data_IF_689756269031
#
_entry.id   IF_689756269031
#
_cell.length_a   1.000
_cell.length_b   1.000
_cell.length_c   1.000
_cell.angle_alpha   90.00
_cell.angle_beta   90.00
_cell.angle_gamma   90.00
#
_symmetry.space_group_name_H-M   'P 1'
#
loop_
_entity.id
_entity.type
_entity.pdbx_description
1 polymer ?
#
# COMPACT_ATOMS: atom_id res chain seq x y z
N UNK A 1 23.17 17.89 7.71
CA UNK A 1 22.76 16.45 6.86
C UNK A 1 21.45 16.96 5.81
N UNK A 2 21.77 16.57 4.34
CA UNK A 2 20.68 17.39 3.83
C UNK A 2 19.40 16.73 3.86
N UNK A 3 18.59 17.03 3.93
CA UNK A 3 16.92 16.91 4.25
C UNK A 3 17.00 16.24 2.72
N UNK A 4 16.44 14.86 2.36
CA UNK A 4 15.84 14.15 1.06
C UNK A 4 15.08 14.45 0.64
N UNK A 5 14.62 15.42 1.10
CA UNK A 5 13.00 15.84 1.02
C UNK A 5 12.74 15.86 -0.92
N UNK A 6 12.36 15.48 -1.66
CA UNK A 6 12.06 16.05 -3.35
C UNK A 6 10.99 15.63 -3.66
N UNK A 7 10.19 16.63 -4.39
CA UNK A 7 9.03 16.10 -5.11
C UNK A 7 9.04 15.98 -6.15
N UNK A 8 8.91 14.86 -6.80
CA UNK A 8 8.37 14.73 -8.17
C UNK A 8 6.78 14.45 -8.62
N UNK A 9 6.40 15.60 -9.13
CA UNK A 9 4.89 15.91 -9.62
C UNK A 9 4.22 15.43 -8.13
N UNK A 10 2.99 14.59 -7.90
CA UNK A 10 1.95 14.31 -6.83
C UNK A 10 2.85 13.20 -5.98
N UNK A 11 4.30 13.04 -6.22
CA UNK A 11 4.95 12.24 -5.54
C UNK A 11 5.92 13.04 -4.79
N UNK A 12 5.78 12.88 -3.35
CA UNK A 12 6.70 13.31 -2.52
C UNK A 12 7.15 12.52 -1.41
N UNK A 13 8.73 12.42 -1.73
CA UNK A 13 9.41 11.32 -1.93
C UNK A 13 10.37 11.93 -0.12
N UNK A 14 9.75 10.74 0.48
CA UNK A 14 10.93 11.11 2.26
C UNK A 14 11.63 10.37 1.96
N UNK A 15 11.65 9.64 1.89
CA UNK A 15 12.66 8.55 1.73
C UNK A 15 13.24 8.18 0.16
N UNK A 16 13.88 7.25 -0.52
CA UNK A 16 14.47 7.05 -1.29
C UNK A 16 13.40 5.83 -1.67
N UNK A 17 13.01 5.62 -3.01
CA UNK A 17 12.00 4.56 -3.33
C UNK A 17 12.80 2.96 -3.61
N UNK A 18 12.16 2.18 -3.16
CA UNK A 18 13.19 0.98 -3.00
C UNK A 18 12.42 0.22 -4.38
N UNK A 19 13.19 -0.10 -4.62
CA UNK A 19 12.76 -1.02 -6.20
C UNK A 19 12.54 -0.50 -7.70
N UNK A 20 11.55 -1.18 -8.79
CA UNK A 20 11.53 -0.61 -9.52
C UNK A 20 9.89 0.29 -9.23
N UNK A 21 9.83 0.04 -8.48
CA UNK A 21 8.16 1.11 -8.10
C UNK A 21 8.27 2.56 -7.84
N UNK A 22 9.34 3.18 -8.36
CA UNK A 22 9.41 4.71 -9.15
C UNK A 22 8.72 4.83 -10.29
N UNK A 23 9.25 3.89 -10.74
CA UNK A 23 8.06 3.95 -12.29
C UNK A 23 6.57 3.80 -12.12
N UNK A 24 6.32 2.81 -11.39
CA UNK A 24 4.54 2.63 -10.86
C UNK A 24 4.17 3.61 -10.01
N UNK A 25 4.65 3.91 -9.64
CA UNK A 25 4.02 5.61 -8.87
C UNK A 25 3.84 6.55 -9.48
N UNK A 26 4.74 6.77 -10.39
CA UNK A 26 4.51 7.92 -11.22
C UNK A 26 3.33 7.75 -12.01
N UNK A 27 3.15 6.48 -12.93
CA UNK A 27 1.96 5.93 -13.03
C UNK A 27 0.94 6.10 -12.71
N UNK A 28 0.84 5.84 -11.26
CA UNK A 28 -0.29 5.91 -10.26
C UNK A 28 -0.40 7.20 -10.10
N UNK A 29 0.63 7.95 -10.58
CA UNK A 29 0.43 9.47 -10.11
C UNK A 29 0.04 10.29 -11.09
N UNK A 30 -0.53 9.58 -12.41
CA UNK A 30 -0.91 10.42 -13.44
C UNK A 30 -2.54 10.44 -13.45
N UNK A 31 -3.35 9.21 -12.15
CA UNK A 31 -4.79 8.89 -12.46
C UNK A 31 -5.22 10.70 -11.72
N UNK A 32 -6.20 11.03 -12.02
CA UNK A 32 -7.03 11.96 -11.56
C UNK A 32 -7.57 12.01 -10.15
N UNK A 33 -7.36 10.80 -9.62
CA UNK A 33 -8.03 10.90 -8.25
C UNK A 33 -6.98 10.30 -7.52
N UNK A 34 -5.85 10.56 -7.86
CA UNK A 34 -4.58 10.65 -6.75
C UNK A 34 -4.26 11.68 -6.58
N UNK A 35 -4.34 12.27 -5.31
CA UNK A 35 -3.92 13.99 -4.90
C UNK A 35 -2.53 13.99 -5.04
N UNK A 36 -2.18 12.59 -3.91
CA UNK A 36 -0.90 12.94 -3.68
C UNK A 36 -0.42 11.49 -3.12
N UNK A 37 0.89 11.16 -3.24
CA UNK A 37 1.84 9.82 -2.67
C UNK A 37 2.77 10.30 -2.13
N UNK A 38 2.45 9.41 -0.71
CA UNK A 38 3.54 9.78 0.55
C UNK A 38 4.41 8.51 0.69
N UNK A 39 5.74 8.68 0.45
CA UNK A 39 6.76 7.28 0.75
C UNK A 39 6.74 7.47 1.93
N UNK A 40 6.75 6.11 2.67
CA UNK A 40 7.23 6.19 4.24
C UNK A 40 8.43 5.60 4.47
N UNK A 41 8.70 4.63 5.40
CA UNK A 41 9.75 4.18 6.39
C UNK A 41 10.01 2.83 5.01
N UNK A 42 11.39 2.29 5.46
CA UNK A 42 12.09 1.31 4.62
C UNK A 42 12.41 0.79 6.06
N UNK A 43 12.11 -0.47 5.73
CA UNK A 43 12.00 -1.74 6.95
C UNK A 43 12.70 -2.81 5.78
N UNK A 44 14.06 -3.63 6.75
CA UNK A 44 14.95 -4.48 5.71
C UNK A 44 13.44 -6.06 5.99
N UNK A 45 13.52 -6.60 4.49
CA UNK A 45 12.50 -7.84 4.86
C UNK A 45 12.98 -8.67 4.00
N UNK A 46 13.08 -10.33 4.45
CA UNK A 46 13.33 -11.34 2.97
C UNK A 46 12.04 -11.62 2.40
N UNK A 47 11.89 -11.18 1.47
CA UNK A 47 10.64 -11.01 0.45
C UNK A 47 11.31 -12.08 -0.42
N UNK A 48 10.30 -12.67 -1.88
CA UNK A 48 10.86 -13.74 -2.51
C UNK A 48 10.39 -12.46 -3.97
N UNK A 49 9.80 -12.02 -3.81
CA UNK A 49 8.93 -11.40 -4.38
C UNK A 49 8.97 -9.73 -4.59
N UNK A 50 8.59 -9.17 -5.56
CA UNK A 50 8.49 -7.33 -5.71
C UNK A 50 6.91 -7.49 -6.02
N UNK A 51 6.21 -6.73 -4.97
CA UNK A 51 5.12 -6.73 -5.07
C UNK A 51 4.44 -5.55 -4.59
N UNK A 52 3.48 -5.09 -4.86
CA UNK A 52 2.55 -3.80 -3.89
C UNK A 52 1.27 -4.48 -3.69
N UNK A 53 1.08 -4.32 -2.40
CA UNK A 53 0.09 -5.12 -1.76
C UNK A 53 -0.85 -3.96 -0.86
N UNK A 54 -1.83 -4.22 -1.32
CA UNK A 54 -2.95 -3.15 -0.48
C UNK A 54 -3.13 -3.81 1.25
N UNK A 55 -2.96 -2.91 2.27
CA UNK A 55 -2.78 -2.97 3.60
C UNK A 55 -4.08 -2.33 4.01
N UNK A 56 -4.51 -1.44 4.47
CA UNK A 56 -6.07 -1.01 4.65
C UNK A 56 -6.08 0.50 3.95
N UNK A 57 -6.99 1.12 4.07
CA UNK A 57 -8.16 2.41 4.23
C UNK A 57 -8.01 3.23 5.57
N UNK A 58 -7.01 4.32 4.91
CA UNK A 58 -6.86 5.64 5.98
C UNK A 58 -8.10 6.66 5.68
N UNK A 59 -8.21 7.59 6.85
CA UNK A 59 -8.84 8.51 6.92
C UNK A 59 -8.97 9.85 5.38
N UNK A 60 -8.05 9.86 4.87
CA UNK A 60 -7.19 10.39 3.23
C UNK A 60 -7.37 9.58 2.16
N UNK A 61 -7.19 8.35 2.32
CA UNK A 61 -6.62 7.56 1.54
C UNK A 61 -6.65 6.11 1.43
N UNK A 62 -5.41 5.52 0.73
CA UNK A 62 -5.01 4.27 0.93
C UNK A 62 -3.85 4.10 1.76
N UNK A 63 -3.60 3.20 2.72
CA UNK A 63 -1.90 2.54 2.79
C UNK A 63 -1.83 1.45 1.60
N UNK A 64 -0.76 1.16 0.91
CA UNK A 64 0.01 -0.02 0.53
C UNK A 64 1.53 -0.22 0.87
N UNK A 65 1.64 -1.58 0.77
CA UNK A 65 3.11 -2.09 1.09
C UNK A 65 3.77 -2.61 -0.15
N UNK A 66 4.95 -1.65 -0.33
CA UNK A 66 5.75 -2.11 -1.45
C UNK A 66 6.78 -3.21 -0.64
N UNK A 67 6.68 -4.37 -1.30
CA UNK A 67 7.68 -5.25 -1.25
C UNK A 67 8.70 -5.21 -1.88
N UNK A 68 10.19 -5.09 -1.50
CA UNK A 68 10.91 -6.03 -2.35
C UNK A 68 11.78 -6.77 -1.89
N UNK A 69 12.72 -7.80 -2.45
CA UNK A 69 13.65 -9.16 -2.12
C UNK A 69 14.35 -8.48 -0.99
N UNK A 70 15.22 -7.11 -0.67
CA UNK A 70 15.35 -6.66 0.32
C UNK A 70 14.54 -5.78 1.48
N UNK A 71 13.58 -5.08 0.81
CA UNK A 71 13.09 -4.37 1.46
C UNK A 71 11.77 -4.25 1.28
N UNK A 72 10.86 -3.56 2.70
CA UNK A 72 9.53 -3.25 2.43
C UNK A 72 9.49 -1.67 2.88
N UNK A 73 8.53 -1.04 1.95
CA UNK A 73 8.27 -0.09 2.26
C UNK A 73 6.87 1.07 2.17
N UNK A 74 6.28 1.57 3.34
CA UNK A 74 5.06 1.77 3.42
C UNK A 74 5.03 3.16 2.06
N UNK A 75 3.63 2.69 1.53
CA UNK A 75 3.45 4.48 0.92
C UNK A 75 1.71 4.21 1.07
N UNK A 76 1.39 5.81 1.50
CA UNK A 76 0.13 6.62 1.46
C UNK A 76 -0.21 7.05 0.17
N UNK A 77 -1.41 6.82 -0.29
CA UNK A 77 -1.61 7.70 -0.77
C UNK A 77 -3.29 8.51 -0.80
N UNK A 78 -3.14 9.64 -0.77
CA UNK A 78 -4.21 10.44 -0.25
C UNK A 78 -5.38 10.73 -1.79
N UNK A 79 -6.12 10.39 -1.68
CA UNK A 79 -7.34 10.33 -2.40
C UNK A 79 -9.11 10.87 -2.29
N UNK A 80 -9.66 11.53 -2.72
CA UNK A 80 -10.92 11.38 -1.93
C UNK A 80 -11.99 10.71 -2.33
N UNK A 81 -11.51 9.36 -2.79
CA UNK A 81 -12.25 8.10 -3.85
C UNK A 81 -11.24 6.86 -3.91
N UNK A 82 -11.18 6.87 -2.36
CA UNK A 82 -10.23 5.57 -2.07
C UNK A 82 -10.43 4.26 -2.53
N UNK A 83 -11.68 3.44 -2.58
CA UNK A 83 -12.87 2.60 -3.21
C UNK A 83 -12.77 2.16 -4.70
N UNK A 84 -13.04 3.62 -5.63
CA UNK A 84 -12.42 3.34 -6.80
C UNK A 84 -11.15 3.40 -7.13
N UNK A 85 -10.23 4.22 -6.55
CA UNK A 85 -8.87 4.03 -6.45
C UNK A 85 -8.29 2.76 -6.88
N UNK A 86 -8.75 1.56 -5.62
CA UNK A 86 -8.31 0.49 -5.37
C UNK A 86 -8.61 -0.43 -6.48
N UNK A 87 -10.06 -0.14 -6.96
CA UNK A 87 -10.53 -0.82 -7.84
C UNK A 87 -9.66 -1.09 -9.35
N UNK A 88 -9.59 0.48 -9.59
CA UNK A 88 -8.36 0.94 -10.61
C UNK A 88 -7.38 0.44 -10.68
N UNK A 89 -6.65 0.68 -9.36
CA UNK A 89 -5.44 -0.20 -9.28
C UNK A 89 -5.29 -1.98 -9.94
N UNK A 90 -5.97 -2.21 -8.97
CA UNK A 90 -6.72 -3.69 -9.12
C UNK A 90 -6.79 -4.42 -10.46
N UNK A 91 -8.03 -3.68 -11.02
CA UNK A 91 -7.84 -3.56 -12.70
C UNK A 91 -6.04 -3.63 -13.47
N UNK A 92 -5.60 -2.17 -13.03
CA UNK A 92 -4.62 -1.93 -13.76
C UNK A 92 -3.09 -3.20 -13.22
N UNK A 93 -3.62 -4.14 -12.76
CA UNK A 93 -2.43 -5.41 -12.70
C UNK A 93 -1.51 -4.88 -11.03
N UNK A 94 -1.43 -3.35 -10.75
CA UNK A 94 -0.93 -3.22 -10.35
C UNK A 94 -1.04 -3.48 -8.69
N UNK A 95 -1.90 -3.55 -8.35
CA UNK A 95 -2.00 -4.37 -6.45
C UNK A 95 -2.11 -6.04 -6.70
N UNK A 96 -1.67 -6.37 -5.91
CA UNK A 96 -1.77 -8.00 -5.91
C UNK A 96 -3.23 -7.88 -4.59
N UNK A 97 -4.16 -7.94 -4.39
CA UNK A 97 -5.16 -8.43 -3.23
C UNK A 97 -4.57 -9.44 -2.53
N UNK A 98 -3.53 -9.07 -1.59
CA UNK A 98 -3.33 -10.26 -0.82
C UNK A 98 -4.62 -10.93 0.20
N UNK A 99 -4.94 -12.07 0.13
CA UNK A 99 -6.15 -12.49 0.70
C UNK A 99 -6.22 -12.20 1.97
N UNK A 100 -7.70 -11.56 2.19
CA UNK A 100 -7.88 -10.65 3.40
C UNK A 100 -8.07 -12.09 4.96
N UNK A 101 -7.34 -13.15 4.35
CA UNK A 101 -7.03 -14.37 5.86
C UNK A 101 -5.72 -13.76 6.45
N UNK A 102 -4.97 -13.08 6.06
CA UNK A 102 -3.89 -12.80 7.23
C UNK A 102 -4.73 -11.77 8.28
N UNK A 103 -5.78 -12.28 9.39
CA UNK A 103 -6.02 -11.86 10.65
C UNK A 103 -4.77 -11.05 11.30
N UNK A 104 -4.34 -10.20 11.19
CA UNK A 104 -3.87 -9.38 12.30
C UNK A 104 -4.57 -9.68 13.57
N UNK A 105 -4.51 -10.90 14.22
CA UNK A 105 -4.42 -11.45 15.82
C UNK A 105 -3.78 -10.31 16.58
N UNK A 106 -4.15 -9.82 17.25
CA UNK A 106 -3.64 -8.55 18.39
C UNK A 106 -2.07 -9.39 18.66
N UNK A 107 -1.49 -9.06 18.32
CA UNK A 107 0.09 -8.19 18.37
C UNK A 107 0.02 -9.02 19.57
N UNK A 108 0.91 -10.21 20.01
CA UNK A 108 1.34 -10.72 20.97
C UNK A 108 2.73 -9.92 21.82
N UNK A 109 2.24 -8.77 22.09
CA UNK A 109 3.03 -7.96 23.51
C UNK A 109 3.57 -8.82 24.08
N UNK A 110 5.08 -9.20 23.41
CA UNK A 110 5.67 -10.75 24.23
C UNK A 110 5.96 -9.42 25.47
N UNK A 111 5.34 -9.84 26.49
CA UNK A 111 5.36 -9.00 28.23
C UNK A 111 6.69 -9.52 28.67
N UNK A 112 7.42 -8.66 28.39
CA UNK A 112 8.91 -8.45 28.66
C UNK A 112 8.80 -8.83 29.92
N UNK A 113 9.05 -10.18 31.24
CA UNK A 113 8.82 -9.90 32.60
C UNK A 113 10.07 -9.59 32.54
N UNK A 114 10.16 -7.87 33.05
CA UNK A 114 10.96 -7.39 33.94
C UNK A 114 10.85 -8.09 35.50
N UNK A 115 12.14 -9.09 35.45
CA UNK A 115 11.65 -9.50 36.92
C UNK A 115 12.47 -8.32 37.92
N UNK A 116 11.49 -8.34 39.17
CA UNK A 116 11.76 -7.37 39.86
C UNK A 116 13.33 -6.99 40.51
N UNK A 117 13.97 -5.78 40.10
CA UNK A 117 14.88 -5.80 40.46
C UNK A 117 14.83 -5.79 42.44
N UNK A 118 15.84 -6.92 42.68
CA UNK A 118 15.62 -7.42 44.17
C UNK A 118 16.35 -5.95 44.66
N UNK A 119 16.10 -5.49 45.30
CA UNK A 119 17.08 -4.11 46.67
C UNK A 119 18.16 -4.65 47.45
N UNK A 120 19.14 -3.77 46.82
CA UNK A 120 20.52 -4.84 47.81
C UNK A 120 20.56 -3.69 49.26
N UNK A 121 20.32 -4.48 49.83
CA UNK A 121 20.92 -3.90 51.22
C UNK A 121 22.57 -4.68 51.13
N UNK A 122 22.75 -3.57 52.09
CA UNK A 122 24.50 -3.53 51.78
C UNK A 122 24.69 -4.86 52.45
N UNK A 123 25.93 -5.41 52.17
CA UNK A 123 27.51 -5.34 53.20
C UNK A 123 28.55 -5.93 52.48
N UNK A 124 29.59 -5.01 52.61
CA UNK A 124 31.06 -5.86 52.03
C UNK A 124 31.43 -7.02 52.06
N UNK A 125 32.37 -6.78 50.66
CA UNK A 125 33.69 -7.48 50.74
C UNK A 125 34.50 -7.42 49.34
N UNK A 126 35.66 -6.63 49.84
CA UNK A 126 36.64 -6.83 48.91
C UNK A 126 37.04 -8.00 48.25
N UNK A 127 37.18 -8.60 47.11
CA UNK A 127 37.97 -9.66 46.87
C UNK A 127 37.97 -9.73 45.42
N UNK A 128 39.09 -9.73 44.25
CA UNK A 128 39.42 -10.54 43.71
C UNK A 128 39.02 -10.20 42.09
N UNK A 129 40.16 -9.75 41.17
CA UNK A 129 39.91 -9.69 40.09
C UNK A 129 41.04 -11.24 39.40
N UNK A 130 40.01 -12.54 39.06
CA UNK A 130 40.88 -13.13 38.08
C UNK A 130 39.56 -14.37 37.61
N UNK A 131 39.53 -14.72 36.47
CA UNK A 131 39.51 -15.93 35.58
C UNK A 131 38.58 -16.63 36.03
N UNK A 132 37.45 -17.03 35.07
CA UNK A 132 36.25 -18.62 35.18
C UNK A 132 36.19 -18.47 33.75
N UNK A 133 36.82 -19.35 33.17
CA UNK A 133 35.79 -19.87 32.14
C UNK A 133 35.49 -21.21 32.58
N UNK A 134 33.48 -21.43 32.67
CA UNK A 134 33.10 -22.66 33.09
C UNK A 134 32.26 -22.88 31.75
N UNK A 135 32.15 -24.08 31.29
CA UNK A 135 31.98 -24.99 31.04
C UNK A 135 29.75 -24.79 31.09
N UNK A 136 29.35 -25.13 29.53
CA UNK A 136 27.87 -25.33 29.30
C UNK A 136 27.52 -26.41 29.79
N UNK A 137 27.31 -26.73 31.08
CA UNK A 137 26.37 -27.69 31.07
C UNK A 137 25.30 -28.00 30.48
N UNK A 138 24.88 -29.51 30.29
CA UNK A 138 23.45 -29.78 29.67
C UNK A 138 22.11 -29.03 30.20
N UNK A 139 21.62 -28.67 28.96
CA UNK A 139 20.18 -28.32 29.37
C UNK A 139 19.13 -29.30 29.20
N UNK A 140 18.15 -29.88 30.40
CA UNK A 140 17.21 -31.11 30.29
C UNK A 140 16.19 -30.77 28.97
N UNK A 141 16.20 -32.24 28.22
CA UNK A 141 15.56 -32.33 27.06
C UNK A 141 13.77 -32.26 27.95
N UNK A 142 12.80 -31.17 27.84
CA UNK A 142 11.58 -31.49 27.85
C UNK A 142 11.28 -32.12 26.79
N UNK A 143 10.41 -33.65 27.35
CA UNK A 143 9.34 -33.88 26.59
C UNK A 143 8.63 -33.98 26.47
N UNK A 144 8.17 -33.00 24.78
CA UNK A 144 6.83 -32.65 24.43
C UNK A 144 5.95 -33.81 24.83
N UNK A 145 5.34 -33.85 25.70
CA UNK A 145 3.69 -34.35 25.92
C UNK A 145 2.82 -33.48 24.61
N UNK A 146 2.39 -34.16 23.56
CA UNK A 146 1.35 -33.81 22.43
C UNK A 146 0.18 -33.31 23.36
N UNK A 147 0.04 -32.16 23.60
CA UNK A 147 -0.98 -32.36 23.98
C UNK A 147 -2.10 -31.15 22.61
N UNK A 148 -2.61 -31.92 21.98
CA UNK A 148 -3.64 -31.63 21.24
C UNK A 148 -4.30 -30.49 21.79
N UNK A 149 -4.47 -29.00 20.88
CA UNK A 149 -5.04 -27.65 21.92
C UNK A 149 -6.37 -28.30 21.78
N UNK A 150 -7.17 -28.55 22.65
CA UNK A 150 -8.86 -28.45 22.71
C UNK A 150 -9.29 -27.37 21.31
N UNK A 151 -9.98 -27.76 20.57
CA UNK A 151 -10.83 -26.82 19.78
C UNK A 151 -12.01 -26.32 20.14
N UNK A 152 -12.22 -25.27 19.92
CA UNK A 152 -12.88 -24.08 20.80
C UNK A 152 -14.29 -24.73 20.62
N UNK A 153 -14.25 -25.81 20.25
CA UNK A 153 -15.97 -26.41 20.52
C UNK A 153 -15.70 -27.20 21.68
N UNK A 154 -15.13 -27.99 21.79
CA UNK A 154 -15.04 -28.73 23.38
C UNK A 154 -15.07 -27.19 24.67
N UNK A 155 -14.69 -26.24 24.43
CA UNK A 155 -14.37 -25.17 25.70
C UNK A 155 -16.24 -24.89 25.77
N UNK A 156 -16.45 -24.44 24.78
CA UNK A 156 -18.06 -23.78 24.94
C UNK A 156 -18.84 -25.08 25.66
N UNK A 157 -19.58 -24.84 26.62
CA UNK A 157 -20.91 -25.55 27.28
C UNK A 157 -21.86 -26.40 26.45
N UNK A 158 -22.49 -27.15 26.70
CA UNK A 158 -23.56 -28.05 25.86
C UNK A 158 -24.72 -26.58 25.74
N UNK A 159 -25.42 -26.01 26.45
CA UNK A 159 -26.13 -24.49 26.64
C UNK A 159 -25.72 -23.75 26.01
N UNK A 160 -24.85 -22.98 26.04
CA UNK A 160 -24.05 -22.37 24.89
C UNK A 160 -24.02 -22.43 23.56
N UNK A 161 -23.69 -23.86 23.05
CA UNK A 161 -23.37 -24.47 21.56
C UNK A 161 -25.35 -24.54 21.07
N UNK A 162 -26.26 -25.08 21.82
CA UNK A 162 -27.73 -24.66 21.84
C UNK A 162 -28.12 -23.60 21.39
N UNK A 163 -27.78 -22.22 22.23
CA UNK A 163 -28.12 -20.82 21.99
C UNK A 163 -27.70 -20.42 20.41
N UNK A 164 -26.43 -20.83 20.16
CA UNK A 164 -25.73 -20.58 18.86
C UNK A 164 -26.70 -21.29 17.83
N UNK A 165 -27.13 -22.68 17.74
CA UNK A 165 -27.81 -23.15 16.98
C UNK A 165 -28.90 -22.47 16.65
N UNK A 166 -29.63 -22.16 17.60
CA UNK A 166 -30.89 -21.16 17.84
C UNK A 166 -31.21 -20.09 17.06
N UNK A 167 -29.57 -19.11 17.45
CA UNK A 167 -29.32 -17.89 16.83
C UNK A 167 -29.09 -17.93 15.40
N UNK A 168 -28.48 -19.39 15.12
CA UNK A 168 -28.63 -19.21 13.49
C UNK A 168 -29.84 -19.64 12.70
N UNK A 169 -30.81 -20.17 12.96
CA UNK A 169 -32.10 -20.22 12.38
C UNK A 169 -32.81 -19.30 12.41
N UNK A 170 -32.81 -18.19 13.40
CA UNK A 170 -33.33 -17.34 13.53
C UNK A 170 -33.02 -15.89 12.40
N UNK A 171 -31.65 -16.27 12.19
CA UNK A 171 -30.63 -15.23 11.46
C UNK A 171 -31.28 -15.77 9.67
N UNK A 172 -31.20 -17.08 9.83
CA UNK A 172 -31.55 -17.02 7.93
C UNK A 172 -32.97 -17.16 7.65
N UNK A 173 -33.87 -17.50 9.02
CA UNK A 173 -35.17 -16.90 8.34
C UNK A 173 -35.96 -15.86 8.18
N UNK A 174 -35.10 -14.90 8.64
CA UNK A 174 -35.37 -13.45 8.32
C UNK A 174 -34.44 -12.82 7.03
N UNK A 175 -33.98 -13.20 6.58
CA UNK A 175 -32.88 -13.35 5.13
C UNK A 175 -33.56 -13.40 3.81
N UNK A 176 -34.40 -13.95 3.51
CA UNK A 176 -34.93 -14.34 2.42
C UNK A 176 -36.74 -13.52 2.45
N UNK A 177 -36.93 -12.46 3.26
CA UNK A 177 -37.76 -11.87 2.85
C UNK A 177 -38.08 -10.51 2.07
N UNK A 178 -36.82 -10.30 1.64
CA UNK A 178 -36.43 -8.67 1.22
C UNK A 178 -35.48 -8.57 0.53
N UNK A 179 -35.56 -8.81 -0.47
CA UNK A 179 -34.78 -8.68 -1.42
C UNK A 179 -35.83 -8.37 -2.77
N UNK A 180 -35.56 -7.01 -3.22
CA UNK A 180 -36.79 -6.73 -4.11
C UNK A 180 -35.87 -7.06 -5.54
N UNK A 181 -36.21 -7.54 -6.32
CA UNK A 181 -35.75 -7.57 -7.88
C UNK A 181 -35.53 -5.99 -8.27
N UNK A 182 -34.56 -6.36 -8.36
CA UNK A 182 -33.91 -4.65 -9.85
C UNK A 182 -34.42 -4.76 -11.50
N UNK A 183 -36.31 -4.33 -11.42
CA UNK A 183 -36.65 -4.00 -12.59
C UNK A 183 -35.67 -3.31 -14.04
N UNK A 184 -35.66 -4.40 -14.24
CA UNK A 184 -35.22 -3.79 -16.09
C UNK A 184 -35.57 -2.80 -16.14
N UNK A 185 -35.12 -1.44 -16.29
CA UNK A 185 -35.36 -0.08 -16.64
C UNK A 185 -34.24 0.02 -18.39
N UNK A 186 -36.07 -0.14 -18.99
CA UNK A 186 -35.73 0.17 -20.21
C UNK A 186 -34.89 1.38 -21.08
N UNK A 187 -34.64 0.64 -21.95
CA UNK A 187 -34.33 1.07 -23.34
C UNK A 187 -35.23 2.07 -23.54
N UNK A 188 -34.57 3.61 -23.63
CA UNK A 188 -35.32 4.25 -24.93
C UNK A 188 -35.30 5.59 -24.27
N UNK A 189 -33.83 6.03 -24.57
CA UNK A 189 -33.20 7.26 -25.19
C UNK A 189 -32.23 7.77 -25.75
N UNK A 190 -31.97 7.11 -26.86
CA UNK A 190 -31.08 7.22 -27.87
C UNK A 190 -31.82 7.81 -29.26
N UNK A 191 -32.03 8.65 -29.13
CA UNK A 191 -32.78 9.37 -30.48
C UNK A 191 -32.92 11.16 -30.48
N UNK A 192 -32.34 11.87 -29.38
CA UNK A 192 -32.57 13.42 -29.77
C UNK A 192 -30.94 14.31 -29.60
N UNK A 193 -30.05 13.95 -30.07
CA UNK A 193 -28.65 14.90 -29.96
C UNK A 193 -27.99 14.57 -31.46
N UNK A 194 -28.93 14.84 -33.14
CA UNK A 194 -28.46 14.95 -34.05
C UNK A 194 -29.24 15.99 -35.03
N UNK A 195 -28.81 17.01 -34.62
CA UNK A 195 -29.37 18.35 -35.38
C UNK A 195 -29.34 19.58 -34.15
N UNK A 196 -27.90 20.32 -34.27
CA UNK A 196 -27.28 21.52 -33.82
C UNK A 196 -26.14 21.74 -34.27
N UNK A 197 -25.65 21.75 -35.27
CA UNK A 197 -24.21 21.98 -36.13
C UNK A 197 -24.47 22.53 -37.21
N UNK A 198 -24.94 23.82 -37.64
CA UNK A 198 -24.91 24.35 -38.59
C UNK A 198 -25.72 25.76 -38.12
N UNK A 199 -24.84 26.98 -38.89
CA UNK A 199 -24.85 28.16 -38.30
C UNK A 199 -24.59 28.71 -37.16
N UNK A 200 -23.39 29.12 -37.43
CA UNK A 200 -22.98 30.67 -36.98
C UNK A 200 -21.51 31.01 -37.33
N UNK A 201 -21.52 31.91 -38.58
CA UNK A 201 -20.21 32.28 -39.20
C UNK A 201 -20.64 34.10 -38.52
N UNK A 202 -19.52 34.63 -38.48
CA UNK A 202 -19.31 35.93 -38.12
C UNK A 202 -19.78 36.81 -36.96
N UNK A 203 -18.48 37.15 -36.30
CA UNK A 203 -18.45 38.33 -35.70
C UNK A 203 -17.01 38.13 -35.18
N UNK A 204 -16.55 39.36 -36.10
CA UNK A 204 -14.56 39.55 -35.58
C UNK A 204 -14.65 40.47 -34.30
N UNK A 205 -14.11 39.97 -33.31
CA UNK A 205 -13.20 40.71 -32.45
C UNK A 205 -11.92 40.29 -31.98
N UNK A 206 -10.76 41.26 -31.63
CA UNK A 206 -9.63 40.99 -31.76
C UNK A 206 -9.54 40.30 -30.12
N UNK A 207 -9.00 38.99 -29.73
CA UNK A 207 -8.25 38.14 -29.33
C UNK A 207 -7.53 37.19 -29.69
N UNK A 208 -5.95 37.49 -29.05
CA UNK A 208 -5.41 37.06 -30.15
C UNK A 208 -4.96 35.60 -29.11
N UNK A 209 -5.36 34.61 -30.06
CA UNK A 209 -4.39 33.41 -30.18
C UNK A 209 -3.65 32.49 -28.74
N UNK A 210 -4.76 32.36 -27.59
CA UNK A 210 -3.83 31.47 -26.88
C UNK A 210 -3.76 30.03 -26.86
N UNK A 211 -4.72 30.18 -28.02
CA UNK A 211 -4.85 28.63 -28.90
C UNK A 211 -3.35 28.03 -29.84
N UNK A 212 -2.52 29.26 -30.00
CA UNK A 212 -1.98 28.68 -30.88
C UNK A 212 -0.10 28.24 -29.91
N UNK A 213 0.01 28.59 -28.72
CA UNK A 213 0.43 28.16 -27.63
C UNK A 213 0.39 27.10 -27.33
N UNK A 214 -0.74 26.23 -27.51
CA UNK A 214 -1.23 24.82 -27.08
C UNK A 214 -0.93 23.89 -28.29
N UNK A 215 -0.32 24.53 -29.27
CA UNK A 215 -0.61 24.00 -30.61
C UNK A 215 1.26 23.16 -30.16
N UNK A 216 1.23 21.98 -30.94
CA UNK A 216 2.66 21.40 -31.05
C UNK A 216 2.98 22.04 -31.87
N UNK A 217 3.89 22.53 -32.08
CA UNK A 217 5.10 23.28 -33.25
C UNK A 217 6.07 21.98 -32.99
N UNK A 218 5.86 20.69 -33.77
CA UNK A 218 6.71 20.01 -34.50
C UNK A 218 7.86 20.44 -34.73
N UNK A 219 8.75 21.12 -34.15
CA UNK A 219 10.26 21.53 -34.17
C UNK A 219 11.00 20.09 -33.86
N UNK A 220 10.58 19.06 -34.82
CA UNK A 220 11.31 18.11 -34.82
C UNK A 220 12.67 18.60 -35.37
N UNK A 221 13.63 19.47 -34.41
CA UNK A 221 15.05 19.59 -34.99
C UNK A 221 15.36 18.21 -34.76
N UNK A 222 16.00 17.10 -35.85
CA UNK A 222 16.46 16.52 -36.46
C UNK A 222 17.45 16.63 -35.41
N UNK A 223 18.02 15.04 -34.68
CA UNK A 223 18.71 15.15 -33.71
C UNK A 223 20.24 15.46 -34.23
N UNK A 224 20.47 14.84 -35.87
CA UNK A 224 22.25 15.40 -36.66
C UNK A 224 22.19 16.99 -36.57
N UNK A 225 20.93 17.59 -36.36
CA UNK A 225 21.35 19.13 -36.27
C UNK A 225 21.71 19.87 -34.91
N UNK A 226 21.51 19.11 -33.83
CA UNK A 226 21.84 19.06 -32.46
C UNK A 226 23.14 18.82 -32.42
N UNK A 227 23.94 17.66 -33.14
CA UNK A 227 24.91 17.01 -33.36
C UNK A 227 25.83 18.03 -34.10
N UNK A 228 25.70 18.53 -35.27
CA UNK A 228 26.31 19.67 -35.74
C UNK A 228 26.13 21.03 -34.57
N UNK A 229 25.64 21.45 -33.76
CA UNK A 229 25.67 22.32 -33.39
C UNK A 229 26.41 22.43 -31.85
N UNK A 230 26.52 21.16 -31.62
CA UNK A 230 28.02 20.91 -30.69
C UNK A 230 28.85 21.13 -31.16
N UNK A 231 29.87 21.66 -30.41
CA UNK A 231 31.38 22.09 -30.71
C UNK A 231 31.59 20.77 -29.67
N UNK A 232 31.38 19.42 -29.72
CA UNK A 232 32.03 18.25 -28.76
C UNK A 232 33.04 17.34 -30.13
N UNK A 233 34.53 18.35 -29.81
CA UNK A 233 35.39 17.58 -30.03
C UNK A 233 35.44 15.97 -29.98
N UNK A 234 36.05 15.64 -31.42
CA UNK A 234 36.11 14.15 -31.73
C UNK A 234 36.86 13.06 -31.33
N UNK A 235 37.72 13.72 -30.45
CA UNK A 235 38.90 13.28 -29.63
C UNK A 235 38.34 12.89 -28.20
N UNK A 236 37.28 13.16 -27.91
CA UNK A 236 36.60 12.63 -26.58
C UNK A 236 36.34 11.40 -26.79
N UNK A 237 36.16 10.49 -28.40
CA UNK A 237 35.42 9.04 -28.24
C UNK A 237 36.40 8.40 -29.09
N UNK A 238 37.59 8.22 -28.69
CA UNK A 238 38.87 7.34 -29.29
C UNK A 238 38.77 6.66 -28.10
#
# INVERSE_FOLDING_TARGET
MADHRRRDGKVKILHTIIGDFGKTLRQIATLDEVESILTGTIAPSKSYQETLTFQYFTDQGLKLLAKTTTAVQEIFIVTPAPDVLLDELTKMGYITREREDVHHGPSRRRKIVREPMRSEQDEDRDASWHTAKKKRLNAPQRSASSVEPETLGQRLGSEQRDALLRLKEQVKAKGEKNAPLPERRNEKNAQVRKKNKAASSSAATEEEDFASLFSPQDDETSFEQLFNKSKLDHRFFK
#
